data_IF_911171489182
#
_entry.id   IF_911171489182
#
_cell.length_a   1.000
_cell.length_b   1.000
_cell.length_c   1.000
_cell.angle_alpha   90.00
_cell.angle_beta   90.00
_cell.angle_gamma   90.00
#
_symmetry.space_group_name_H-M   'P 1'
#
loop_
_entity.id
_entity.type
_entity.pdbx_description
1 polymer ?
#
# COMPACT_ATOMS: atom_id res chain seq x y z
N UNK A 1 -0.11 -48.12 38.83
CA UNK A 1 -1.74 -48.21 38.09
C UNK A 1 -1.66 -48.20 37.06
N UNK A 2 -1.46 -49.93 36.03
CA UNK A 2 -1.97 -49.83 34.76
C UNK A 2 -3.35 -51.34 34.59
N UNK A 3 -3.79 -50.19 34.29
CA UNK A 3 -4.96 -51.19 33.75
C UNK A 3 -5.17 -51.35 32.29
N UNK A 4 -4.70 -52.14 31.40
CA UNK A 4 -5.26 -52.34 30.08
C UNK A 4 -5.40 -54.11 30.80
N UNK A 5 -6.99 -54.33 29.79
CA UNK A 5 -7.51 -55.64 29.93
C UNK A 5 -7.21 -56.36 28.49
N UNK A 6 -7.02 -57.36 27.98
CA UNK A 6 -6.73 -58.38 27.08
C UNK A 6 -7.88 -59.45 26.62
N UNK A 7 -8.26 -59.15 25.34
CA UNK A 7 -8.73 -60.04 24.47
C UNK A 7 -10.18 -60.83 24.67
N UNK A 8 -10.69 -61.72 23.48
CA UNK A 8 -10.89 -62.23 22.11
C UNK A 8 -11.60 -61.65 21.56
N UNK A 9 -11.41 -62.32 20.45
CA UNK A 9 -12.24 -62.66 18.89
C UNK A 9 -13.65 -63.89 19.08
N UNK A 10 -14.12 -64.04 18.41
CA UNK A 10 -14.97 -64.70 17.11
C UNK A 10 -16.01 -64.62 16.55
N UNK A 11 -16.36 -64.49 15.23
CA UNK A 11 -16.90 -64.79 14.29
C UNK A 11 -18.71 -64.94 14.78
N UNK A 12 -19.79 -64.19 13.47
CA UNK A 12 -19.73 -65.20 12.42
C UNK A 12 -20.83 -64.23 11.61
N UNK A 13 -20.77 -64.66 10.25
CA UNK A 13 -21.68 -64.18 8.87
C UNK A 13 -21.57 -62.92 8.87
N UNK A 14 -22.23 -62.37 7.46
CA UNK A 14 -22.39 -63.03 6.57
C UNK A 14 -21.39 -62.60 4.68
N UNK A 15 -22.09 -63.20 4.08
CA UNK A 15 -21.44 -63.24 2.51
C UNK A 15 -21.60 -61.90 1.67
N UNK A 16 -20.70 -61.62 1.15
CA UNK A 16 -20.41 -61.31 -0.11
C UNK A 16 -21.46 -59.82 -0.70
N UNK A 17 -20.78 -58.60 -1.26
CA UNK A 17 -21.02 -58.20 -2.49
C UNK A 17 -20.22 -57.04 -2.84
N UNK A 18 -19.32 -57.25 -4.23
CA UNK A 18 -18.66 -56.67 -5.25
C UNK A 18 -18.47 -54.61 -4.55
N UNK A 19 -17.67 -54.43 -4.75
CA UNK A 19 -17.06 -53.35 -5.25
C UNK A 19 -17.92 -52.68 -6.53
N UNK A 20 -18.29 -51.17 -5.95
CA UNK A 20 -18.24 -50.26 -7.12
C UNK A 20 -18.22 -48.74 -6.03
N UNK A 21 -16.80 -48.39 -6.76
CA UNK A 21 -16.66 -47.17 -6.48
C UNK A 21 -17.58 -45.91 -6.90
N UNK A 22 -18.04 -45.29 -6.07
CA UNK A 22 -18.93 -44.26 -6.68
C UNK A 22 -18.60 -42.72 -6.05
N UNK A 23 -18.13 -42.12 -7.44
CA UNK A 23 -17.61 -40.32 -7.30
C UNK A 23 -18.54 -39.37 -6.62
N UNK A 24 -18.52 -38.71 -5.57
CA UNK A 24 -18.75 -38.05 -5.14
C UNK A 24 -18.62 -36.70 -5.45
N UNK A 25 -19.74 -36.78 -7.00
CA UNK A 25 -19.79 -35.58 -7.50
C UNK A 25 -20.17 -34.17 -6.49
N UNK A 26 -19.31 -33.26 -6.36
CA UNK A 26 -19.67 -31.90 -5.97
C UNK A 26 -21.26 -31.36 -7.02
N UNK A 27 -22.01 -31.57 -5.86
CA UNK A 27 -23.27 -31.04 -6.74
C UNK A 27 -23.19 -29.42 -7.12
N UNK A 28 -22.76 -28.89 -8.29
CA UNK A 28 -22.93 -27.56 -8.77
C UNK A 28 -24.17 -27.38 -9.53
N UNK A 29 -25.18 -26.55 -8.72
CA UNK A 29 -26.55 -26.46 -8.94
C UNK A 29 -26.35 -25.38 -10.40
N UNK A 30 -26.70 -25.60 -11.10
CA UNK A 30 -26.67 -25.00 -12.37
C UNK A 30 -28.09 -24.35 -12.51
N UNK A 31 -27.38 -23.15 -12.07
CA UNK A 31 -29.38 -22.73 -12.47
C UNK A 31 -29.45 -21.90 -14.12
N UNK A 32 -30.15 -22.41 -14.64
CA UNK A 32 -30.16 -21.81 -16.44
C UNK A 32 -31.23 -21.13 -16.51
N UNK A 33 -30.77 -20.28 -17.42
CA UNK A 33 -31.83 -19.45 -18.35
C UNK A 33 -30.65 -18.40 -19.36
N UNK A 34 -31.42 -18.19 -20.52
CA UNK A 34 -30.22 -17.90 -21.74
C UNK A 34 -29.35 -16.42 -21.24
N UNK A 35 -27.83 -16.53 -21.70
CA UNK A 35 -27.16 -15.63 -21.24
C UNK A 35 -27.51 -14.28 -22.27
N UNK A 36 -28.43 -13.45 -21.76
CA UNK A 36 -28.38 -12.45 -21.83
C UNK A 36 -27.88 -11.47 -20.95
N UNK A 37 -26.10 -11.04 -21.81
CA UNK A 37 -25.61 -10.10 -21.41
C UNK A 37 -25.98 -9.06 -20.49
N UNK A 38 -26.19 -8.96 -19.66
CA UNK A 38 -26.44 -8.03 -18.10
C UNK A 38 -25.93 -6.57 -19.36
N UNK A 39 -26.82 -5.61 -18.99
CA UNK A 39 -26.39 -3.90 -19.63
C UNK A 39 -25.25 -3.28 -18.57
N UNK A 40 -24.43 -2.99 -19.15
CA UNK A 40 -23.28 -2.72 -18.76
C UNK A 40 -23.21 -2.16 -17.31
N UNK A 41 -24.54 -0.93 -17.17
CA UNK A 41 -24.89 -0.01 -16.41
C UNK A 41 -25.58 -0.99 -14.56
N UNK A 42 -26.14 -2.06 -15.41
CA UNK A 42 -26.23 -3.17 -14.41
C UNK A 42 -25.16 -3.88 -13.50
N UNK A 43 -23.91 -4.28 -14.74
CA UNK A 43 -22.96 -5.19 -14.18
C UNK A 43 -21.96 -4.04 -13.25
N UNK A 44 -21.97 -3.03 -13.53
CA UNK A 44 -21.47 -1.99 -12.53
C UNK A 44 -21.97 -1.66 -11.43
N UNK A 45 -23.65 -1.56 -11.32
CA UNK A 45 -24.34 -1.29 -10.30
C UNK A 45 -24.08 -2.56 -9.10
N UNK A 46 -24.35 -3.64 -9.51
CA UNK A 46 -23.68 -5.12 -8.81
C UNK A 46 -22.09 -5.00 -8.50
N UNK A 47 -21.01 -4.94 -9.33
CA UNK A 47 -19.85 -4.93 -9.19
C UNK A 47 -19.42 -3.87 -7.99
N UNK A 48 -20.61 -2.71 -7.87
CA UNK A 48 -20.37 -1.44 -7.06
C UNK A 48 -20.52 -1.72 -5.53
N UNK A 49 -21.62 -2.79 -5.60
CA UNK A 49 -22.42 -3.16 -4.31
C UNK A 49 -21.74 -4.31 -4.07
N UNK A 50 -20.98 -4.81 -4.32
CA UNK A 50 -20.13 -6.14 -4.02
C UNK A 50 -18.84 -5.90 -3.82
N UNK A 51 -18.61 -4.65 -3.98
CA UNK A 51 -16.86 -4.31 -3.97
C UNK A 51 -16.07 -3.85 -2.43
N UNK A 52 -15.35 -4.93 -1.93
CA UNK A 52 -14.91 -5.10 -0.85
C UNK A 52 -14.02 -3.34 -0.52
N UNK A 53 -13.25 -3.30 -1.78
CA UNK A 53 -12.15 -1.64 -1.90
C UNK A 53 -13.57 -0.41 -1.43
N UNK A 54 -14.83 -0.67 -1.85
CA UNK A 54 -15.84 0.50 -1.26
C UNK A 54 -16.16 0.21 0.05
N UNK A 55 -16.72 -0.63 0.28
CA UNK A 55 -16.75 -0.78 1.59
C UNK A 55 -15.66 -0.71 2.60
N UNK A 56 -14.72 -0.67 1.91
CA UNK A 56 -13.12 -0.56 2.79
C UNK A 56 -12.96 1.16 2.97
N UNK A 57 -13.24 1.79 1.79
CA UNK A 57 -13.57 3.16 1.58
C UNK A 57 -14.15 4.07 2.62
N UNK A 58 -15.36 3.39 2.63
CA UNK A 58 -16.36 3.84 4.01
C UNK A 58 -15.74 3.49 6.01
N UNK A 59 -15.21 2.34 5.36
CA UNK A 59 -14.27 2.12 7.43
C UNK A 59 -13.19 3.04 7.44
N UNK A 60 -12.63 3.15 6.15
CA UNK A 60 -11.59 4.62 6.13
C UNK A 60 -11.40 6.12 6.52
N UNK A 61 -12.76 6.16 6.23
CA UNK A 61 -13.97 7.58 6.41
C UNK A 61 -14.14 8.00 7.68
N UNK A 62 -14.32 6.96 8.64
CA UNK A 62 -15.12 6.80 9.70
C UNK A 62 -14.06 7.42 10.69
N UNK A 63 -12.79 7.24 10.54
CA UNK A 63 -12.37 7.83 11.24
C UNK A 63 -11.48 8.89 10.23
N UNK A 64 -11.75 10.19 10.08
CA UNK A 64 -10.72 11.28 9.45
C UNK A 64 -11.60 12.62 9.28
N UNK A 65 -10.30 13.58 10.25
CA UNK A 65 -10.53 14.99 10.01
C UNK A 65 -9.63 15.50 8.36
N UNK A 66 -9.51 16.40 7.97
CA UNK A 66 -8.46 16.98 6.87
C UNK A 66 -7.24 15.69 7.29
N UNK A 67 -6.60 15.02 6.36
CA UNK A 67 -5.03 14.93 6.20
C UNK A 67 -4.43 15.89 6.73
N UNK A 68 -3.40 16.12 7.77
CA UNK A 68 -2.32 16.96 8.14
C UNK A 68 -1.08 16.75 7.94
N UNK A 69 -0.36 17.70 7.83
CA UNK A 69 1.26 17.69 6.80
C UNK A 69 2.29 16.81 8.63
N UNK A 70 2.74 15.78 8.49
CA UNK A 70 3.88 15.90 9.32
C UNK A 70 5.03 16.69 9.81
N UNK A 71 4.66 17.48 9.95
CA UNK A 71 6.19 18.90 10.44
C UNK A 71 6.78 18.16 11.49
N UNK A 72 6.37 17.30 11.99
CA UNK A 72 7.20 17.03 13.59
C UNK A 72 8.20 15.90 12.91
N UNK A 73 7.52 15.02 12.44
CA UNK A 73 8.68 14.28 11.71
C UNK A 73 9.59 14.56 10.69
N UNK A 74 9.34 15.40 9.82
CA UNK A 74 10.11 16.36 8.88
C UNK A 74 11.03 17.32 9.55
N UNK A 75 10.86 18.16 10.94
CA UNK A 75 11.74 19.02 11.84
C UNK A 75 12.83 17.92 12.55
N UNK A 76 12.06 16.69 13.02
CA UNK A 76 13.14 16.03 14.06
C UNK A 76 14.14 14.86 13.20
N UNK A 77 13.44 14.34 12.18
CA UNK A 77 13.96 13.06 11.36
C UNK A 77 14.64 13.53 10.04
N UNK A 78 14.01 14.51 9.14
CA UNK A 78 14.33 14.30 7.58
C UNK A 78 14.60 15.77 7.52
N UNK A 79 14.77 16.80 8.38
CA UNK A 79 15.35 18.10 7.91
C UNK A 79 16.93 18.18 7.87
N UNK A 80 17.43 17.25 9.21
CA UNK A 80 18.94 16.89 9.47
C UNK A 80 19.26 16.38 8.77
N UNK A 81 18.72 14.99 8.07
CA UNK A 81 19.64 14.41 6.57
C UNK A 81 19.38 15.35 5.06
N UNK A 82 18.14 16.00 5.18
CA UNK A 82 18.59 17.29 3.95
C UNK A 82 20.02 18.12 4.02
N UNK A 83 20.11 18.73 5.71
CA UNK A 83 20.97 19.67 6.10
C UNK A 83 22.18 19.07 5.72
N UNK A 84 22.45 17.83 6.25
CA UNK A 84 23.57 17.00 6.06
C UNK A 84 23.90 17.09 4.60
N UNK A 85 23.22 16.20 3.75
CA UNK A 85 23.42 15.52 2.61
C UNK A 85 23.27 16.77 1.41
N UNK A 86 21.87 17.19 1.26
CA UNK A 86 21.50 17.99 0.16
C UNK A 86 21.87 19.50 0.01
N UNK A 87 21.90 20.22 0.61
CA UNK A 87 21.91 21.91 1.45
C UNK A 87 23.76 22.09 0.68
N UNK A 88 24.78 20.87 0.98
CA UNK A 88 25.88 21.71 0.30
C UNK A 88 26.02 21.67 -1.32
N UNK A 89 25.00 21.17 -1.87
CA UNK A 89 25.05 20.99 -3.40
C UNK A 89 24.13 21.90 -3.86
N UNK A 90 22.71 21.67 -2.83
CA UNK A 90 21.37 22.59 -3.26
C UNK A 90 21.19 23.66 -2.01
N UNK A 91 21.62 24.14 -1.60
CA UNK A 91 21.55 25.55 -0.97
C UNK A 91 22.23 27.12 -0.69
N UNK A 92 21.93 28.10 0.22
CA UNK A 92 22.55 28.92 -0.16
C UNK A 92 24.04 29.31 -0.78
N UNK A 93 25.24 28.73 -0.46
CA UNK A 93 26.44 28.68 -1.05
C UNK A 93 26.59 28.07 -2.51
N UNK A 94 25.27 27.46 -2.77
CA UNK A 94 25.76 26.19 -4.07
C UNK A 94 24.50 25.92 -4.43
N UNK A 95 23.87 26.36 -5.42
CA UNK A 95 22.80 25.58 -5.91
C UNK A 95 22.77 24.90 -7.00
N UNK A 96 23.37 23.75 -7.34
CA UNK A 96 23.60 22.41 -8.59
C UNK A 96 22.20 23.07 -9.31
N UNK A 97 21.88 22.57 -10.41
CA UNK A 97 20.79 22.92 -11.40
C UNK A 97 19.68 23.73 -11.18
N UNK A 98 20.67 25.03 -10.66
CA UNK A 98 19.52 25.97 -10.12
C UNK A 98 18.51 25.61 -9.16
N UNK A 99 18.53 24.99 -7.95
CA UNK A 99 17.50 24.06 -7.32
C UNK A 99 18.13 24.06 -5.89
N UNK A 100 16.90 24.54 -5.08
CA UNK A 100 17.28 24.83 -3.60
C UNK A 100 16.81 24.22 -2.85
N UNK A 101 17.06 22.98 -2.01
CA UNK A 101 15.84 22.36 -1.27
C UNK A 101 15.82 22.59 0.29
N UNK A 102 16.73 23.76 0.14
CA UNK A 102 16.11 24.25 1.65
C UNK A 102 15.07 25.40 2.09
N UNK A 103 14.61 25.90 0.72
CA UNK A 103 13.27 26.78 0.55
C UNK A 103 12.27 26.17 0.26
N UNK A 104 12.17 24.76 -0.31
CA UNK A 104 10.66 24.36 0.16
C UNK A 104 10.13 24.38 1.30
N UNK A 105 8.95 24.32 0.89
CA UNK A 105 7.58 24.30 2.29
C UNK A 105 7.31 22.88 2.22
N UNK A 106 7.92 22.35 3.49
CA UNK A 106 7.55 20.66 4.11
C UNK A 106 6.06 20.25 3.80
N UNK A 107 5.36 21.28 3.76
CA UNK A 107 3.69 21.08 3.73
C UNK A 107 3.10 20.53 2.84
N UNK A 108 3.55 19.64 2.11
CA UNK A 108 2.92 18.65 1.01
C UNK A 108 1.66 19.00 0.91
N UNK A 109 0.85 19.24 1.67
CA UNK A 109 -0.69 19.12 1.67
C UNK A 109 -1.54 20.97 1.26
N UNK A 110 -0.93 21.83 2.07
CA UNK A 110 -1.05 22.85 2.01
C UNK A 110 -0.36 23.73 1.24
N UNK A 111 1.30 23.25 0.89
CA UNK A 111 2.13 23.94 0.25
C UNK A 111 2.35 23.77 -1.27
N UNK A 112 3.10 24.71 -1.48
CA UNK A 112 3.18 25.18 -3.02
C UNK A 112 4.24 24.27 -4.06
N UNK A 113 5.18 23.59 -3.13
CA UNK A 113 6.61 23.22 -3.27
C UNK A 113 5.91 21.45 -3.84
N UNK A 114 5.06 20.84 -4.40
CA UNK A 114 4.36 19.54 -4.18
C UNK A 114 5.23 18.96 -5.24
N UNK A 115 5.25 19.78 -6.48
CA UNK A 115 6.09 19.02 -7.89
C UNK A 115 7.33 19.34 -7.96
N UNK A 116 8.13 19.85 -7.13
CA UNK A 116 9.76 19.90 -6.72
C UNK A 116 10.20 18.59 -5.48
N UNK A 117 8.71 18.17 -4.70
CA UNK A 117 9.11 17.04 -3.63
C UNK A 117 8.85 15.81 -4.43
N UNK A 118 8.21 15.59 -5.64
CA UNK A 118 7.76 14.48 -6.86
C UNK A 118 9.40 13.65 -7.20
N UNK A 119 10.29 15.60 -7.49
CA UNK A 119 11.47 15.28 -8.10
C UNK A 119 12.17 15.25 -7.32
N UNK A 120 12.36 14.97 -6.41
CA UNK A 120 12.95 15.04 -4.94
C UNK A 120 12.99 13.20 -4.28
N UNK A 121 11.75 13.29 -4.50
CA UNK A 121 11.40 11.50 -4.34
C UNK A 121 11.82 10.73 -5.32
N UNK A 122 11.91 11.01 -6.74
CA UNK A 122 12.52 10.24 -7.39
C UNK A 122 13.60 10.28 -7.92
N UNK A 123 14.46 11.50 -7.44
CA UNK A 123 15.93 10.95 -7.52
C UNK A 123 16.58 10.58 -6.25
N UNK A 124 16.28 10.63 -5.22
CA UNK A 124 16.45 10.12 -4.13
C UNK A 124 16.46 8.26 -4.36
N UNK A 125 14.92 8.13 -4.63
CA UNK A 125 14.57 6.72 -4.64
C UNK A 125 15.43 6.12 -5.77
N UNK A 126 15.55 6.54 -7.10
CA UNK A 126 16.85 6.15 -7.96
C UNK A 126 17.89 6.16 -7.51
N UNK A 127 17.87 6.85 -6.13
CA UNK A 127 19.81 6.86 -5.93
C UNK A 127 21.05 7.50 -6.68
N UNK A 128 20.44 8.35 -7.79
CA UNK A 128 21.16 9.15 -8.33
C UNK A 128 21.41 10.66 -7.40
N UNK A 129 20.94 11.19 -6.41
CA UNK A 129 20.98 12.17 -5.63
C UNK A 129 21.60 11.29 -4.24
N UNK A 130 22.69 11.95 -3.91
CA UNK A 130 24.10 12.14 -4.27
C UNK A 130 24.98 11.77 -5.11
N UNK A 131 25.61 12.36 -5.91
CA UNK A 131 26.00 12.18 -7.34
C UNK A 131 27.61 11.14 -6.73
N UNK A 132 27.88 10.38 -7.40
CA UNK A 132 28.86 9.59 -6.89
C UNK A 132 30.43 10.01 -6.34
N UNK A 133 30.64 11.00 -7.34
CA UNK A 133 32.06 12.45 -7.29
C UNK A 133 31.44 13.00 -5.73
N UNK A 134 30.48 13.20 -4.83
CA UNK A 134 30.17 13.78 -3.67
C UNK A 134 30.89 13.36 -2.90
N UNK A 135 31.30 13.87 -1.63
CA UNK A 135 31.87 13.75 -0.14
C UNK A 135 30.63 13.39 0.52
N UNK A 136 30.07 13.15 0.24
CA UNK A 136 28.26 13.18 1.16
C UNK A 136 27.41 12.34 0.66
N UNK A 137 27.42 11.08 1.10
CA UNK A 137 26.51 10.06 0.51
C UNK A 137 25.12 9.78 1.53
N UNK A 138 24.33 9.43 1.33
CA UNK A 138 22.93 8.80 1.83
C UNK A 138 23.01 7.34 2.29
N UNK A 139 22.84 7.21 3.31
CA UNK A 139 22.88 5.67 4.04
C UNK A 139 21.37 4.77 3.27
N UNK A 140 21.38 3.68 2.92
CA UNK A 140 19.91 3.12 3.11
C UNK A 140 19.40 2.85 3.87
N UNK A 141 19.12 3.43 5.16
CA UNK A 141 18.36 3.76 6.21
C UNK A 141 18.20 5.55 6.18
N UNK A 142 18.66 6.21 5.95
CA UNK A 142 18.11 7.35 5.60
C UNK A 142 17.82 7.62 4.38
N UNK A 143 17.74 7.04 3.31
CA UNK A 143 17.12 7.07 1.88
C UNK A 143 15.88 5.85 2.21
N UNK A 144 15.86 5.04 3.12
CA UNK A 144 14.22 4.66 3.21
C UNK A 144 13.30 5.72 4.41
N UNK A 145 14.33 6.45 4.79
CA UNK A 145 13.33 7.69 5.94
C UNK A 145 13.03 8.76 5.18
N UNK A 146 13.53 9.06 4.07
CA UNK A 146 13.24 10.60 3.34
C UNK A 146 12.10 9.97 2.19
N UNK A 147 12.33 8.90 1.31
CA UNK A 147 11.39 8.05 0.58
C UNK A 147 10.13 7.78 1.21
N UNK A 148 10.31 7.47 2.46
CA UNK A 148 9.48 6.74 3.34
C UNK A 148 7.81 8.22 3.51
N UNK A 149 8.56 8.92 4.33
CA UNK A 149 8.18 10.24 4.68
C UNK A 149 7.29 11.05 3.77
N UNK A 150 8.25 11.49 2.25
CA UNK A 150 7.80 12.03 0.84
C UNK A 150 6.44 10.87 0.36
N UNK A 151 7.09 10.03 0.37
CA UNK A 151 5.26 9.00 -0.30
C UNK A 151 4.07 9.11 0.65
N UNK A 152 4.56 9.10 2.17
CA UNK A 152 3.28 8.89 3.26
C UNK A 152 2.44 10.60 2.83
N UNK A 153 3.63 11.63 2.65
CA UNK A 153 3.12 13.14 2.77
C UNK A 153 1.99 13.53 0.92
N UNK A 154 2.54 13.01 -0.15
CA UNK A 154 2.61 12.61 -1.49
C UNK A 154 1.13 11.98 -1.03
N UNK A 155 0.45 10.82 -0.66
CA UNK A 155 -0.13 10.37 -0.28
C UNK A 155 -1.47 11.00 0.49
N UNK A 156 -0.92 11.71 1.40
CA UNK A 156 -1.54 12.66 2.13
C UNK A 156 -2.49 13.59 1.09
N UNK A 157 -1.44 14.34 0.77
CA UNK A 157 -1.87 15.52 0.17
C UNK A 157 -2.80 15.10 -1.59
N UNK A 158 -2.64 13.64 -2.13
CA UNK A 158 -3.46 13.52 -3.25
C UNK A 158 -4.73 13.11 -2.45
N UNK A 159 -4.82 12.70 -1.75
CA UNK A 159 -6.33 12.43 -1.00
C UNK A 159 -6.89 13.27 -0.66
N UNK A 160 -6.26 14.44 -0.25
CA UNK A 160 -6.91 15.83 0.18
C UNK A 160 -7.89 16.81 -1.18
N UNK A 161 -6.42 16.73 -2.36
CA UNK A 161 -7.00 16.72 -3.49
C UNK A 161 -8.09 16.48 -4.01
N UNK A 162 -8.16 14.57 -4.13
CA UNK A 162 -9.65 14.10 -4.51
C UNK A 162 -10.56 14.00 -3.62
N UNK A 163 -10.89 14.81 -2.35
CA UNK A 163 -11.69 14.94 -1.67
C UNK A 163 -12.18 16.44 -2.02
N UNK A 164 -11.48 17.08 -2.23
CA UNK A 164 -12.00 18.20 -2.85
C UNK A 164 -12.49 18.86 -4.16
N UNK A 165 -12.19 17.72 -4.90
CA UNK A 165 -12.56 17.04 -5.95
C UNK A 165 -11.81 18.38 -7.71
N UNK A 166 -10.64 18.60 -6.73
CA UNK A 166 -9.39 19.47 -7.60
C UNK A 166 -8.63 18.38 -8.34
N UNK A 167 -8.62 18.76 -9.61
CA UNK A 167 -7.97 18.05 -10.64
C UNK A 167 -6.99 18.85 -11.87
#
# INVERSE_FOLDING_TARGET
MNLFPILPKIRLGNTVFCLLASATFCNAQKSSSPEKLRPLTEARTIGRANSALLAKKQTLTTTNGKPSANLGEFKKHISPIFTKTCVQCHGPKKAKGKFRVDTLDPNLIDGSDIDWWLEVLDVVSNEEMPPEDSKVQLTNEEISKVTGWLSSEIQKASTEWRNKGEH
#
